data_IF_616243175995
#
_entry.id   IF_616243175995
#
_cell.length_a   1.000
_cell.length_b   1.000
_cell.length_c   1.000
_cell.angle_alpha   90.00
_cell.angle_beta   90.00
_cell.angle_gamma   90.00
#
_symmetry.space_group_name_H-M   'P 1'
#
loop_
_entity.id
_entity.type
_entity.pdbx_description
1 polymer ?
#
# COMPACT_ATOMS: atom_id res chain seq x y z
N UNK A 1 23.02 8.33 -11.24
CA UNK A 1 21.74 7.99 -11.43
C UNK A 1 21.21 7.07 -10.68
N UNK A 2 20.01 7.28 -9.92
CA UNK A 2 19.32 7.02 -8.73
C UNK A 2 18.31 5.98 -9.80
N UNK A 3 18.65 4.73 -9.31
CA UNK A 3 17.24 3.81 -9.77
C UNK A 3 15.68 4.46 -9.05
N UNK A 4 15.23 4.16 -9.95
CA UNK A 4 13.73 4.99 -9.84
C UNK A 4 13.53 3.70 -8.15
N UNK A 5 13.01 3.76 -7.59
CA UNK A 5 12.56 3.35 -6.03
C UNK A 5 11.33 2.70 -6.80
N UNK A 6 11.46 1.04 -6.58
CA UNK A 6 10.50 0.54 -6.79
C UNK A 6 9.80 -0.68 -5.93
N UNK A 7 8.28 -0.91 -5.94
CA UNK A 7 8.01 -1.47 -4.92
C UNK A 7 7.18 -3.01 -5.72
N UNK A 8 7.07 -4.18 -4.84
CA UNK A 8 6.79 -5.30 -5.04
C UNK A 8 5.31 -5.26 -4.65
N UNK A 9 4.68 -5.50 -5.70
CA UNK A 9 3.21 -5.68 -5.33
C UNK A 9 2.61 -7.71 -5.01
N UNK A 10 2.35 -7.66 -4.49
CA UNK A 10 1.56 -9.64 -4.10
C UNK A 10 0.47 -9.27 -4.05
N UNK A 11 -0.40 -9.48 -5.10
CA UNK A 11 -2.25 -9.83 -5.06
C UNK A 11 -2.13 -11.18 -3.60
N UNK A 12 -3.17 -10.41 -2.05
CA UNK A 12 -3.38 -11.67 -1.68
C UNK A 12 -5.12 -12.01 -1.91
N UNK A 13 -5.23 -13.32 -1.87
CA UNK A 13 -6.76 -13.76 -2.52
C UNK A 13 -7.69 -14.37 -1.32
N UNK A 14 -6.90 -13.95 0.02
CA UNK A 14 -7.58 -14.71 0.92
C UNK A 14 -8.07 -16.12 0.91
N UNK A 15 -8.88 -16.37 1.78
CA UNK A 15 -9.71 -17.63 1.66
C UNK A 15 -10.66 -18.18 1.21
N UNK A 16 -10.52 -19.00 0.56
CA UNK A 16 -11.76 -19.81 -0.21
C UNK A 16 -12.83 -20.17 0.64
N UNK A 17 -14.02 -20.62 -0.22
CA UNK A 17 -15.61 -20.70 0.84
C UNK A 17 -14.97 -21.81 2.03
N UNK A 18 -14.12 -22.77 1.87
CA UNK A 18 -13.38 -23.89 2.26
C UNK A 18 -12.73 -23.58 3.68
N UNK A 19 -12.59 -22.13 3.70
CA UNK A 19 -11.44 -21.63 4.77
C UNK A 19 -9.90 -22.11 4.32
N UNK A 20 -9.40 -22.71 3.06
CA UNK A 20 -7.87 -22.85 2.74
C UNK A 20 -7.58 -21.45 2.25
N UNK A 21 -6.40 -20.81 2.22
CA UNK A 21 -5.65 -19.86 1.55
C UNK A 21 -5.52 -19.77 0.47
N UNK A 22 -6.39 -19.07 -0.46
CA UNK A 22 -6.18 -18.95 -1.58
C UNK A 22 -4.57 -18.57 -2.12
N UNK A 23 -3.97 -19.08 -3.14
CA UNK A 23 -3.00 -18.95 -3.43
C UNK A 23 -2.76 -17.54 -3.86
N UNK A 24 -1.70 -16.95 -3.65
CA UNK A 24 -1.14 -15.06 -3.73
C UNK A 24 -1.26 -15.36 -5.58
N UNK A 25 -1.63 -14.06 -5.91
CA UNK A 25 -1.41 -13.95 -6.67
C UNK A 25 -0.15 -13.12 -7.74
N UNK A 26 0.29 -13.56 -8.69
CA UNK A 26 1.25 -13.03 -9.26
C UNK A 26 2.03 -11.56 -9.51
N UNK A 27 3.35 -11.70 -8.50
CA UNK A 27 3.79 -10.33 -8.14
C UNK A 27 4.16 -9.73 -9.11
N UNK A 28 3.97 -8.09 -8.99
CA UNK A 28 3.89 -7.20 -10.24
C UNK A 28 4.57 -5.68 -9.33
N UNK A 29 5.62 -5.24 -10.10
CA UNK A 29 6.34 -3.66 -9.90
C UNK A 29 5.88 -3.04 -10.06
N UNK A 30 5.57 -1.80 -9.13
CA UNK A 30 5.14 -0.51 -9.84
C UNK A 30 6.42 0.43 -9.65
N UNK A 31 6.57 1.60 -10.35
CA UNK A 31 7.39 2.35 -9.47
C UNK A 31 6.53 3.53 -9.15
N UNK A 32 6.60 3.69 -7.49
CA UNK A 32 5.96 5.42 -7.13
C UNK A 32 6.89 6.17 -7.28
N UNK A 33 5.77 7.73 -7.30
CA UNK A 33 6.05 8.86 -7.40
C UNK A 33 6.72 9.38 -6.63
N UNK A 34 6.43 8.98 -5.29
CA UNK A 34 7.07 8.77 -3.76
C UNK A 34 6.57 7.98 -2.78
N UNK A 35 8.15 8.40 -1.85
CA UNK A 35 7.76 7.34 -0.63
C UNK A 35 8.46 8.14 0.50
N UNK A 36 7.39 8.12 1.70
CA UNK A 36 7.40 8.69 2.77
C UNK A 36 7.73 8.06 3.45
N UNK A 37 8.85 8.08 5.17
CA UNK A 37 8.43 7.32 6.44
C UNK A 37 7.36 7.37 6.77
N UNK A 38 6.52 6.28 7.49
CA UNK A 38 5.96 6.39 8.18
C UNK A 38 4.41 7.19 7.85
N UNK A 39 3.27 6.95 8.36
CA UNK A 39 2.01 7.47 8.15
C UNK A 39 2.04 9.13 8.08
N UNK A 40 2.10 9.67 6.41
CA UNK A 40 2.00 10.87 6.39
C UNK A 40 0.81 10.96 6.20
N UNK A 41 -0.15 10.43 5.92
CA UNK A 41 -1.99 10.36 5.82
C UNK A 41 -2.35 11.94 6.49
N UNK A 42 -1.75 11.22 7.84
CA UNK A 42 -2.10 12.42 8.98
C UNK A 42 -1.86 14.03 8.49
N UNK A 43 -1.06 14.23 7.69
CA UNK A 43 -0.17 15.36 7.62
C UNK A 43 -1.78 16.08 6.36
N UNK A 44 -1.98 15.20 5.76
CA UNK A 44 -3.11 15.67 4.60
C UNK A 44 -4.56 15.54 5.46
N UNK A 45 -4.53 15.37 6.36
CA UNK A 45 -5.51 15.43 7.00
C UNK A 45 -6.89 14.61 6.66
N UNK A 46 -6.43 13.00 6.58
CA UNK A 46 -7.15 12.19 6.15
C UNK A 46 -7.34 11.52 7.72
N UNK A 47 -8.80 11.55 7.78
CA UNK A 47 -9.51 10.98 9.36
C UNK A 47 -9.67 9.44 8.89
N UNK A 48 -8.60 8.80 9.62
CA UNK A 48 -8.90 6.98 9.80
C UNK A 48 -7.92 6.93 10.77
N UNK A 49 -8.22 5.80 11.34
CA UNK A 49 -7.30 4.83 12.39
C UNK A 49 -5.92 5.42 12.51
N UNK A 50 -5.44 5.09 13.50
CA UNK A 50 -4.10 5.83 13.16
C UNK A 50 -3.16 4.12 13.61
N UNK A 51 -3.21 3.82 12.36
CA UNK A 51 -2.67 2.52 11.95
C UNK A 51 -1.10 2.99 11.76
N UNK A 52 -0.45 2.67 12.57
CA UNK A 52 1.39 2.46 12.35
C UNK A 52 1.84 2.05 11.10
N UNK A 53 1.48 3.17 10.16
CA UNK A 53 2.32 2.80 9.10
C UNK A 53 4.31 2.89 9.00
N UNK A 54 4.61 1.68 8.30
CA UNK A 54 5.83 2.00 8.24
C UNK A 54 6.62 2.97 7.29
N UNK A 55 5.83 3.22 6.00
CA UNK A 55 5.66 3.65 5.23
C UNK A 55 4.36 4.18 4.12
N UNK A 56 4.39 5.21 3.60
CA UNK A 56 3.27 6.07 3.06
C UNK A 56 3.85 5.84 1.30
N UNK A 57 3.43 4.90 0.70
CA UNK A 57 3.86 4.98 -0.66
C UNK A 57 2.67 5.78 -1.76
N UNK A 58 3.22 6.36 -2.32
CA UNK A 58 2.52 7.33 -3.46
C UNK A 58 2.47 6.92 -4.73
N UNK A 59 1.52 6.46 -5.28
CA UNK A 59 1.40 5.74 -6.69
C UNK A 59 0.82 6.95 -7.66
N UNK A 60 0.80 6.13 -8.63
CA UNK A 60 -0.08 7.38 -10.01
C UNK A 60 -1.27 6.74 -10.33
N UNK A 61 -2.08 8.13 -10.75
CA UNK A 61 -3.95 7.60 -10.72
C UNK A 61 -3.97 6.43 -11.52
N UNK A 62 -3.16 6.41 -12.47
CA UNK A 62 -3.09 5.31 -13.71
C UNK A 62 -2.98 3.64 -13.23
N UNK A 63 -2.47 3.99 -11.43
CA UNK A 63 -2.32 2.30 -10.77
C UNK A 63 -3.38 2.27 -10.02
N UNK A 64 -4.42 3.46 -10.05
CA UNK A 64 -5.96 3.04 -9.33
C UNK A 64 -5.96 2.07 -9.18
N UNK A 65 -6.59 1.41 -8.05
CA UNK A 65 -7.33 0.33 -8.68
C UNK A 65 -5.93 -1.28 -8.56
N UNK A 66 -5.03 -1.32 -8.82
CA UNK A 66 -4.04 -2.42 -9.70
C UNK A 66 -3.76 -3.21 -7.62
N UNK A 67 -3.70 -2.02 -6.49
CA UNK A 67 -2.81 -2.65 -5.58
C UNK A 67 -4.50 -2.13 -4.85
N UNK A 68 -4.68 -3.50 -3.78
CA UNK A 68 -5.67 -3.40 -3.10
C UNK A 68 -5.67 -3.66 -1.41
N UNK A 69 -6.61 -3.38 -0.70
CA UNK A 69 -6.39 -3.64 0.90
C UNK A 69 -5.87 -5.56 0.97
N UNK A 70 -5.08 -5.14 2.21
CA UNK A 70 -4.31 -6.14 2.44
C UNK A 70 -3.68 -6.82 1.38
N UNK A 71 -3.33 -6.70 0.07
CA UNK A 71 -1.89 -7.08 -0.79
C UNK A 71 -0.95 -6.87 -0.21
N UNK A 72 0.25 -7.76 -0.48
CA UNK A 72 1.55 -7.92 0.42
C UNK A 72 2.19 -6.76 -0.62
N UNK A 73 2.47 -6.09 0.03
CA UNK A 73 3.93 -4.96 -0.40
C UNK A 73 5.32 -4.60 0.39
N UNK A 74 5.94 -4.94 -0.99
CA UNK A 74 7.42 -4.64 -0.34
C UNK A 74 8.48 -3.42 -0.65
N UNK A 75 8.79 -2.88 0.33
CA UNK A 75 9.23 -1.53 0.16
C UNK A 75 10.26 -1.75 0.86
N UNK A 76 11.53 -1.20 0.35
CA UNK A 76 12.64 -0.98 0.59
C UNK A 76 13.28 -2.41 1.24
N UNK A 77 12.91 -3.78 0.85
CA UNK A 77 13.29 -4.93 1.24
C UNK A 77 12.55 -5.33 2.80
N UNK A 78 11.40 -4.50 2.52
CA UNK A 78 10.71 -4.44 3.64
C UNK A 78 9.53 -5.24 3.87
N UNK A 79 8.74 -6.28 4.14
CA UNK A 79 7.75 -7.06 3.88
C UNK A 79 6.27 -6.30 4.70
N UNK A 80 5.73 -5.90 3.89
CA UNK A 80 4.68 -5.17 4.31
C UNK A 80 2.77 -5.40 3.84
N UNK A 81 1.95 -4.66 4.74
CA UNK A 81 0.60 -5.02 4.35
C UNK A 81 0.02 -3.87 3.73
N UNK A 82 -0.47 -3.50 2.28
CA UNK A 82 -1.21 -2.50 1.35
C UNK A 82 -2.15 -2.07 2.28
N UNK A 83 -2.68 -0.86 2.79
CA UNK A 83 -4.18 -0.30 3.07
C UNK A 83 -3.82 0.94 2.14
N UNK A 84 -4.94 0.61 1.25
CA UNK A 84 -5.19 1.25 0.13
C UNK A 84 -6.10 2.64 0.56
N UNK A 85 -5.47 3.97 0.25
CA UNK A 85 -6.62 4.99 0.57
C UNK A 85 -6.06 5.73 -0.29
N UNK A 86 -7.35 5.89 -1.08
CA UNK A 86 -7.82 6.79 -2.48
C UNK A 86 -8.00 8.47 -2.10
N UNK A 87 -6.91 8.95 -2.37
CA UNK A 87 -6.45 10.03 -1.92
C UNK A 87 -6.68 11.26 -2.92
N UNK A 88 -7.97 11.92 -3.48
CA UNK A 88 -7.68 13.34 -4.83
C UNK A 88 -7.20 14.83 -4.11
N UNK A 89 -6.06 14.44 -4.44
CA UNK A 89 -6.08 16.20 -3.81
C UNK A 89 -6.95 17.16 -4.35
N UNK A 90 -7.71 17.82 -3.53
CA UNK A 90 -8.50 18.86 -3.46
C UNK A 90 -7.89 19.92 -4.49
N UNK A 91 -6.62 20.38 -4.45
CA UNK A 91 -6.12 21.85 -4.91
C UNK A 91 -5.54 21.19 -6.59
N UNK A 92 -5.12 20.31 -6.75
CA UNK A 92 -4.36 19.54 -7.93
C UNK A 92 -5.30 18.88 -8.77
N UNK A 93 -6.34 18.37 -8.25
CA UNK A 93 -7.13 16.67 -9.28
C UNK A 93 -6.13 15.96 -9.76
N UNK A 94 -4.77 15.95 -8.56
CA UNK A 94 -3.76 14.71 -8.71
C UNK A 94 -4.71 13.54 -7.58
N UNK A 95 -4.97 12.47 -7.92
CA UNK A 95 -4.65 11.73 -7.23
C UNK A 95 -3.67 10.92 -6.76
N UNK A 96 -3.51 10.57 -5.63
CA UNK A 96 -2.16 9.43 -5.23
C UNK A 96 -3.06 8.40 -4.30
N UNK A 97 -2.63 7.07 -5.29
CA UNK A 97 -2.86 5.83 -4.36
C UNK A 97 -1.79 6.32 -2.93
N UNK A 98 -2.40 6.48 -2.30
CA UNK A 98 -1.77 6.20 -0.90
C UNK A 98 -1.83 4.58 -0.29
N UNK A 99 -0.47 3.91 -0.42
CA UNK A 99 -0.54 2.78 0.41
C UNK A 99 -0.06 2.90 1.34
N UNK A 100 -0.59 2.52 2.56
CA UNK A 100 0.07 2.60 3.91
C UNK A 100 0.43 0.90 4.02
N UNK A 101 1.60 1.32 3.98
CA UNK A 101 2.79 -0.50 4.32
C UNK A 101 2.91 -0.62 5.67
N UNK A 102 2.09 -1.63 6.56
CA UNK A 102 2.08 -2.23 7.72
C UNK A 102 2.60 -3.03 8.07
N UNK A 103 3.43 -3.49 8.97
CA UNK A 103 4.23 -4.90 9.28
C UNK A 103 2.96 -5.81 9.78
N UNK A 104 3.12 -6.94 9.60
CA UNK A 104 1.94 -8.03 10.28
C UNK A 104 2.46 -8.01 12.02
N UNK A 105 1.79 -6.60 12.37
CA UNK A 105 1.79 -7.11 14.11
C UNK A 105 0.52 -7.37 14.14
N UNK A 106 0.35 -8.85 14.02
CA UNK A 106 -0.94 -9.55 14.37
C UNK A 106 -0.53 -9.26 16.21
N UNK A 107 -1.88 -8.80 16.08
CA UNK A 107 -2.80 -8.31 17.75
C UNK A 107 -3.45 -9.70 18.19
N UNK A 108 -2.39 -10.77 18.30
CA UNK A 108 -2.35 -11.83 19.22
C UNK A 108 -2.97 -10.89 20.70
N UNK A 109 -4.39 -11.09 20.82
CA UNK A 109 -5.05 -10.48 22.13
C UNK A 109 -6.08 -11.83 22.36
#
# INVERSE_FOLDING_TARGET
>A
MSEPETVTITPTFGYNSGGDPLPDGTPFDLTPKFIAPGNTLREFGVGGDLEQAEFTVFLELTDLGKVKDDDRIGVRGKDCFARVQDWISPRTHRGVVAILAKNRTGTSQ
#
